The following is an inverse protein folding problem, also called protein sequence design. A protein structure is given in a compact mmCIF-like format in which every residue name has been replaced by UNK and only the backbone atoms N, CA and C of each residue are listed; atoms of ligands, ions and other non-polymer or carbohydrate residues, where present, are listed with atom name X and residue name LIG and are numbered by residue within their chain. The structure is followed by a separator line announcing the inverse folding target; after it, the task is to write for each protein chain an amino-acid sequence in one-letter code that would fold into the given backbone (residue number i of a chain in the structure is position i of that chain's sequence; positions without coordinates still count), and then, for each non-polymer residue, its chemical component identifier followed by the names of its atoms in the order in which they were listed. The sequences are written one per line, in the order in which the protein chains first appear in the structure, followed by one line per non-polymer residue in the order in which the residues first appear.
data_IF_648044263358
#
_entry.id   IF_648044263358
#
_cell.length_a   1.000
_cell.length_b   1.000
_cell.length_c   1.000
_cell.angle_alpha   90.00
_cell.angle_beta   90.00
_cell.angle_gamma   90.00
#
_symmetry.space_group_name_H-M   'P 1'
#
loop_
_entity.id
_entity.type
_entity.pdbx_description
1 polymer ?
#
# COMPACT_ATOMS: atom_id res chain seq x y z
N UNK A 1 25.91 -17.73 -17.11
CA UNK A 1 25.47 -17.13 -16.09
C UNK A 1 26.69 -16.19 -15.72
N UNK A 2 26.18 -14.65 -16.59
CA UNK A 2 26.77 -13.37 -16.45
C UNK A 2 27.07 -13.01 -15.15
N UNK A 3 28.16 -13.13 -14.82
CA UNK A 3 29.41 -12.60 -13.55
C UNK A 3 29.18 -11.18 -13.12
N UNK A 4 29.88 -10.37 -14.32
CA UNK A 4 30.48 -9.12 -14.44
C UNK A 4 29.91 -8.78 -15.90
N UNK A 5 29.77 -6.85 -15.88
CA UNK A 5 29.91 -6.33 -16.72
C UNK A 5 31.19 -6.23 -16.53
N UNK A 6 31.65 -6.42 -18.05
CA UNK A 6 32.82 -5.06 -18.78
C UNK A 6 32.86 -3.66 -18.62
N UNK A 7 33.88 -3.31 -18.28
CA UNK A 7 34.20 -1.77 -17.84
C UNK A 7 33.96 -0.80 -19.05
N UNK A 8 34.30 -2.09 -20.27
CA UNK A 8 33.97 -1.28 -21.61
C UNK A 8 33.00 -0.56 -21.89
N UNK A 9 31.59 -1.27 -20.77
CA UNK A 9 30.07 -0.07 -20.57
C UNK A 9 29.93 1.39 -21.18
N UNK A 10 31.09 1.99 -20.45
CA UNK A 10 31.08 3.14 -20.24
C UNK A 10 31.55 3.90 -21.81
N UNK A 11 31.51 2.97 -22.74
CA UNK A 11 31.73 3.51 -23.83
C UNK A 11 31.02 3.91 -24.90
N UNK A 12 29.99 3.34 -24.17
CA UNK A 12 28.55 2.97 -25.28
C UNK A 12 27.90 3.95 -24.85
N UNK A 13 28.22 4.71 -25.61
CA UNK A 13 27.37 6.82 -25.55
C UNK A 13 26.29 6.77 -26.12
N UNK A 14 25.91 6.08 -26.97
CA UNK A 14 24.05 5.54 -27.31
C UNK A 14 23.74 4.88 -26.61
N UNK A 15 24.01 4.15 -25.75
CA UNK A 15 22.99 3.43 -25.20
C UNK A 15 22.17 4.38 -24.33
N UNK A 16 20.89 3.94 -24.36
CA UNK A 16 19.61 4.81 -24.00
C UNK A 16 18.81 4.07 -22.15
N UNK A 17 18.85 2.39 -22.78
CA UNK A 17 18.28 1.28 -21.69
C UNK A 17 18.98 0.43 -21.43
N UNK A 18 19.52 0.38 -20.03
CA UNK A 18 20.50 -1.20 -19.38
C UNK A 18 19.66 -1.48 -18.53
N UNK A 19 19.25 -2.70 -19.09
CA UNK A 19 18.45 -3.80 -18.95
C UNK A 19 19.51 -5.24 -18.44
N UNK A 20 19.42 -5.24 -16.99
CA UNK A 20 20.16 -6.35 -16.49
C UNK A 20 19.25 -7.17 -15.48
N UNK A 21 17.73 -6.96 -15.75
CA UNK A 21 16.66 -7.99 -15.25
C UNK A 21 17.11 -9.20 -15.09
N UNK A 22 17.09 -9.70 -14.38
CA UNK A 22 17.31 -11.78 -14.30
C UNK A 22 18.78 -11.73 -13.89
N UNK A 23 19.51 -10.99 -13.86
CA UNK A 23 21.38 -11.56 -13.86
C UNK A 23 21.64 -12.09 -12.65
N UNK A 24 21.22 -13.08 -12.17
CA UNK A 24 21.43 -13.33 -10.80
C UNK A 24 22.95 -13.89 -10.16
N UNK A 25 23.41 -14.73 -11.43
CA UNK A 25 24.63 -14.47 -11.13
C UNK A 25 25.90 -13.30 -11.09
N UNK A 26 25.30 -11.77 -11.80
CA UNK A 26 25.80 -10.61 -11.82
C UNK A 26 26.54 -9.99 -10.06
N UNK A 27 27.77 -10.03 -9.82
CA UNK A 27 28.05 -9.86 -8.37
C UNK A 27 28.40 -8.33 -8.14
N UNK A 28 29.01 -8.16 -9.03
CA UNK A 28 29.36 -6.12 -9.81
C UNK A 28 29.04 -5.41 -10.97
N UNK A 29 28.17 -4.11 -10.62
CA UNK A 29 28.24 -2.94 -11.17
C UNK A 29 29.60 -2.05 -11.48
N UNK A 30 30.15 -2.39 -12.77
CA UNK A 30 31.39 -1.23 -12.99
C UNK A 30 31.13 -0.48 -12.71
N UNK A 31 32.27 1.11 -11.76
CA UNK A 31 31.86 2.21 -12.30
C UNK A 31 31.86 3.30 -13.39
N UNK A 32 32.37 2.12 -14.17
CA UNK A 32 32.42 2.64 -15.73
C UNK A 32 30.76 3.17 -15.87
N UNK A 33 29.73 2.05 -15.74
CA UNK A 33 28.26 2.86 -15.52
C UNK A 33 28.12 4.16 -15.23
N UNK A 34 28.46 5.05 -14.43
CA UNK A 34 28.41 6.00 -14.53
C UNK A 34 29.00 7.11 -16.06
N UNK A 35 29.41 6.66 -16.81
CA UNK A 35 30.25 7.45 -17.98
C UNK A 35 28.99 7.27 -18.84
N UNK A 36 27.74 6.56 -18.48
CA UNK A 36 26.96 6.22 -19.85
C UNK A 36 26.40 7.93 -20.24
N UNK A 37 25.97 8.74 -21.00
CA UNK A 37 25.48 10.06 -21.70
C UNK A 37 24.19 9.77 -22.14
N UNK A 38 23.81 8.77 -22.42
CA UNK A 38 22.34 8.64 -22.83
C UNK A 38 21.87 7.98 -22.02
N UNK A 39 22.06 7.37 -21.06
CA UNK A 39 21.21 6.20 -20.57
C UNK A 39 20.26 7.42 -20.04
N UNK A 40 18.69 6.69 -20.35
CA UNK A 40 17.58 7.52 -19.58
C UNK A 40 17.10 5.87 -18.68
N UNK A 41 17.23 4.89 -18.71
CA UNK A 41 16.42 3.42 -17.87
C UNK A 41 17.17 2.48 -17.69
N UNK A 42 17.49 2.61 -16.40
CA UNK A 42 17.87 1.30 -15.81
C UNK A 42 17.19 -0.05 -15.19
N UNK A 43 17.36 -0.84 -15.42
CA UNK A 43 16.23 -1.91 -14.86
C UNK A 43 17.68 -2.71 -14.13
N UNK A 44 18.02 -3.33 -12.84
CA UNK A 44 18.41 -3.79 -12.24
C UNK A 44 17.64 -4.71 -10.97
N UNK A 45 16.60 -5.21 -11.70
CA UNK A 45 15.35 -5.79 -10.74
C UNK A 45 15.60 -7.44 -11.12
N UNK A 46 14.57 -8.09 -10.09
CA UNK A 46 15.02 -9.71 -10.23
C UNK A 46 14.05 -10.26 -11.62
N UNK A 47 14.37 -11.53 -12.11
CA UNK A 47 14.08 -11.65 -13.48
C UNK A 47 12.37 -11.97 -13.24
N UNK A 48 11.39 -12.75 -11.75
CA UNK A 48 10.08 -13.40 -11.64
C UNK A 48 9.16 -12.28 -11.85
N UNK A 49 7.93 -12.22 -12.78
CA UNK A 49 6.68 -11.81 -12.63
C UNK A 49 5.64 -12.83 -11.69
N UNK A 50 6.26 -13.86 -11.46
CA UNK A 50 5.32 -15.08 -10.27
C UNK A 50 4.84 -14.68 -9.22
N UNK A 51 3.97 -14.23 -8.70
CA UNK A 51 3.59 -14.10 -7.47
C UNK A 51 3.81 -14.94 -6.37
N UNK A 52 4.26 -16.50 -6.80
CA UNK A 52 4.65 -17.62 -5.91
C UNK A 52 6.25 -17.87 -5.32
N UNK A 53 6.97 -16.95 -5.81
CA UNK A 53 7.92 -17.12 -4.92
C UNK A 53 8.92 -15.50 -5.25
N UNK A 54 9.54 -15.14 -3.73
CA UNK A 54 10.21 -13.67 -3.50
C UNK A 54 11.14 -13.65 -5.37
N UNK A 55 11.51 -12.30 -5.68
CA UNK A 55 12.08 -12.56 -6.82
C UNK A 55 13.55 -12.47 -6.35
N UNK A 56 14.18 -13.50 -7.19
CA UNK A 56 15.61 -13.73 -7.40
C UNK A 56 16.32 -13.01 -7.42
N UNK A 57 17.00 -12.34 -6.35
CA UNK A 57 17.56 -10.89 -6.21
C UNK A 57 18.57 -10.74 -7.51
N UNK A 58 19.11 -9.66 -8.05
CA UNK A 58 20.34 -9.79 -8.79
C UNK A 58 21.72 -9.99 -7.88
N UNK A 59 22.47 -10.32 -8.25
CA UNK A 59 23.68 -10.87 -7.35
C UNK A 59 24.54 -9.61 -6.74
N UNK A 60 24.19 -8.33 -7.11
CA UNK A 60 24.26 -7.27 -6.72
C UNK A 60 24.55 -6.92 -5.06
N UNK A 61 25.40 -6.38 -4.77
CA UNK A 61 25.62 -6.32 -3.44
C UNK A 61 25.67 -4.87 -3.07
N UNK A 62 26.06 -4.22 -4.13
CA UNK A 62 26.60 -2.61 -3.69
C UNK A 62 26.00 -1.92 -4.99
N UNK A 63 25.73 -0.95 -5.64
CA UNK A 63 25.72 0.00 -6.13
C UNK A 63 26.96 0.92 -6.71
N UNK A 64 27.21 1.39 -7.33
CA UNK A 64 28.40 2.19 -7.41
C UNK A 64 28.04 3.34 -7.38
N UNK A 65 28.97 4.20 -7.05
CA UNK A 65 28.68 5.81 -6.53
C UNK A 65 28.85 6.46 -7.83
N UNK A 66 29.59 6.00 -8.86
CA UNK A 66 29.34 6.70 -9.79
C UNK A 66 27.89 6.62 -10.85
N UNK A 67 27.01 5.91 -10.28
CA UNK A 67 26.00 5.46 -10.75
C UNK A 67 25.23 7.05 -10.67
N UNK A 68 25.58 7.84 -9.28
CA UNK A 68 25.19 9.64 -8.93
C UNK A 68 25.32 10.40 -10.60
N UNK A 69 26.13 10.00 -11.27
CA UNK A 69 26.89 11.08 -12.56
C UNK A 69 26.04 10.62 -13.87
N UNK A 70 25.24 9.88 -14.01
CA UNK A 70 23.97 9.18 -14.78
C UNK A 70 22.92 10.82 -14.98
N UNK A 71 23.76 11.48 -15.64
CA UNK A 71 22.75 13.28 -15.81
C UNK A 71 21.76 12.91 -16.63
N UNK A 72 21.37 12.26 -17.69
CA UNK A 72 20.31 11.94 -18.04
C UNK A 72 19.24 10.30 -17.40
N UNK A 73 19.39 9.77 -16.18
CA UNK A 73 18.87 8.80 -16.05
C UNK A 73 17.24 9.56 -15.43
N UNK A 74 16.41 9.09 -16.26
CA UNK A 74 14.78 9.16 -15.96
C UNK A 74 14.43 8.30 -15.33
N UNK A 75 14.52 6.91 -15.11
CA UNK A 75 14.18 5.63 -14.54
C UNK A 75 15.24 4.71 -13.96
N UNK A 76 14.82 4.61 -12.39
CA UNK A 76 15.93 3.30 -11.92
C UNK A 76 15.15 2.43 -11.18
N UNK A 77 15.26 0.94 -11.52
CA UNK A 77 14.34 0.08 -10.83
C UNK A 77 15.39 -1.06 -10.34
N UNK A 78 15.05 -1.51 -9.21
CA UNK A 78 16.68 -1.96 -8.52
C UNK A 78 16.10 -3.17 -7.18
N UNK A 79 16.53 -3.48 -6.91
CA UNK A 79 16.44 -4.32 -5.87
C UNK A 79 17.47 -4.01 -4.20
N UNK A 80 18.46 -3.46 -4.62
CA UNK A 80 19.22 -3.43 -3.60
C UNK A 80 19.62 -2.09 -2.88
N UNK A 81 20.47 -1.20 -1.90
CA UNK A 81 20.17 -0.06 -1.42
C UNK A 81 20.82 0.66 -2.51
N UNK A 82 20.42 2.21 -2.51
CA UNK A 82 20.68 3.47 -3.03
C UNK A 82 21.52 3.89 -2.66
N UNK A 83 23.06 4.16 -3.39
CA UNK A 83 24.01 4.62 -2.54
C UNK A 83 24.05 6.36 -2.74
N UNK A 84 24.48 6.78 -1.70
CA UNK A 84 24.44 8.41 -1.28
C UNK A 84 24.78 9.27 -2.17
N UNK A 85 25.14 8.93 -3.55
CA UNK A 85 25.34 9.87 -4.89
C UNK A 85 24.30 10.07 -5.46
N UNK A 86 22.88 9.14 -5.39
CA UNK A 86 21.74 9.07 -5.78
C UNK A 86 21.06 10.71 -6.32
N UNK A 87 21.28 11.16 -4.97
CA UNK A 87 20.81 12.73 -5.06
C UNK A 87 21.47 13.42 -6.45
N UNK A 88 22.69 13.20 -7.12
CA UNK A 88 23.28 13.70 -8.26
C UNK A 88 23.02 13.69 -9.45
N UNK A 89 21.11 12.88 -9.27
CA UNK A 89 20.56 12.32 -10.13
C UNK A 89 19.35 13.03 -10.62
N UNK A 90 19.98 14.83 -11.34
CA UNK A 90 19.29 15.56 -11.57
C UNK A 90 17.55 15.31 -12.38
N UNK A 91 18.04 14.72 -12.81
CA UNK A 91 17.05 14.13 -14.23
C UNK A 91 15.73 12.70 -13.75
N UNK A 92 16.09 12.20 -12.62
CA UNK A 92 15.57 11.37 -12.19
C UNK A 92 13.80 11.59 -11.70
N UNK A 93 12.84 10.68 -12.27
CA UNK A 93 11.53 10.96 -12.14
C UNK A 93 10.84 9.77 -11.53
N UNK A 94 11.55 8.46 -11.78
CA UNK A 94 10.75 7.30 -10.67
C UNK A 94 11.80 6.55 -10.21
N UNK A 95 11.51 6.20 -9.44
CA UNK A 95 12.76 5.24 -8.41
C UNK A 95 11.60 4.05 -8.12
N UNK A 96 12.10 2.92 -8.48
CA UNK A 96 11.70 1.57 -7.75
C UNK A 96 12.58 0.72 -7.19
N UNK A 97 12.36 0.53 -6.19
CA UNK A 97 12.87 -0.49 -4.85
C UNK A 97 12.32 -1.34 -4.62
N UNK A 98 11.60 -2.79 -5.19
CA UNK A 98 11.06 -3.49 -4.98
C UNK A 98 11.98 -4.86 -4.08
N UNK A 99 11.26 -5.50 -3.27
CA UNK A 99 12.08 -6.61 -1.96
C UNK A 99 12.91 -5.68 -1.41
N UNK A 100 13.76 -5.20 -1.42
CA UNK A 100 15.32 -4.82 -1.14
C UNK A 100 15.31 -4.64 0.48
N UNK A 101 16.54 -5.07 0.79
CA UNK A 101 17.03 -4.87 2.49
C UNK A 101 17.59 -3.82 2.89
N UNK A 102 16.65 -2.74 2.80
CA UNK A 102 17.14 -1.19 2.70
C UNK A 102 17.01 -0.94 4.19
N UNK A 103 18.10 -0.48 5.20
CA UNK A 103 17.90 -0.14 6.67
C UNK A 103 17.40 1.54 6.60
N UNK A 104 17.67 2.38 5.47
CA UNK A 104 17.88 3.57 5.46
C UNK A 104 18.31 4.23 4.07
N UNK A 105 16.88 4.86 3.92
CA UNK A 105 16.77 5.91 2.28
C UNK A 105 18.32 7.15 2.77
N UNK A 106 18.96 7.24 1.49
CA UNK A 106 19.88 8.40 1.48
C UNK A 106 19.69 9.80 2.00
N UNK A 107 20.15 10.69 2.31
CA UNK A 107 19.53 12.06 2.80
C UNK A 107 19.92 12.44 1.69
N UNK A 108 20.48 12.72 0.55
CA UNK A 108 20.73 12.88 -0.56
C UNK A 108 19.44 12.22 -1.57
N UNK A 109 18.46 11.63 -1.24
CA UNK A 109 17.14 11.66 -1.80
C UNK A 109 16.79 13.06 -2.34
N UNK A 110 16.00 13.93 -1.19
CA UNK A 110 15.79 15.01 -0.84
C UNK A 110 16.28 16.03 -1.82
N UNK A 111 17.48 15.89 -2.10
CA UNK A 111 18.13 16.63 -3.59
C UNK A 111 17.56 16.43 -4.83
N UNK A 112 16.90 15.42 -5.16
CA UNK A 112 15.88 14.76 -6.11
C UNK A 112 14.72 15.75 -6.55
N UNK A 113 14.75 17.08 -7.18
CA UNK A 113 13.87 17.83 -7.41
C UNK A 113 12.68 17.71 -8.80
N UNK A 114 12.97 16.43 -9.38
CA UNK A 114 12.24 16.05 -10.68
C UNK A 114 11.82 14.79 -10.26
N UNK A 115 12.05 13.81 -9.04
CA UNK A 115 11.29 12.58 -8.52
C UNK A 115 10.11 12.95 -8.31
N UNK A 116 9.39 11.92 -9.40
CA UNK A 116 7.56 12.35 -9.46
C UNK A 116 6.95 10.75 -8.10
N UNK A 117 7.67 9.43 -8.69
CA UNK A 117 7.44 8.14 -8.25
C UNK A 117 8.49 7.54 -6.99
N UNK A 118 8.07 7.16 -5.89
CA UNK A 118 9.35 6.39 -5.70
C UNK A 118 8.65 4.64 -4.82
N UNK A 119 8.72 4.20 -4.82
CA UNK A 119 8.56 3.08 -3.85
C UNK A 119 9.51 2.34 -3.38
N UNK A 120 9.50 2.40 -2.06
CA UNK A 120 10.40 1.23 -0.61
C UNK A 120 9.58 0.33 -0.22
N UNK A 121 9.50 -0.87 -0.99
CA UNK A 121 8.81 -2.08 -0.45
C UNK A 121 10.52 -2.86 0.29
N UNK A 122 10.87 -2.82 1.30
CA UNK A 122 11.95 -2.84 1.81
C UNK A 122 11.29 -3.81 3.03
N UNK A 123 12.22 -5.24 2.92
CA UNK A 123 12.02 -5.76 4.87
C UNK A 123 12.54 -5.65 5.71
N UNK A 124 13.13 -4.37 5.39
CA UNK A 124 14.10 -4.11 7.03
C UNK A 124 14.28 -2.68 7.10
N UNK A 125 13.17 -1.85 6.99
CA UNK A 125 13.23 -0.56 6.40
C UNK A 125 13.23 0.06 7.99
N UNK A 126 13.87 -0.07 8.98
CA UNK A 126 13.73 0.19 10.43
C UNK A 126 14.61 1.50 10.69
N UNK A 127 14.97 1.80 9.58
CA UNK A 127 15.99 3.42 9.89
C UNK A 127 15.35 4.56 9.64
N UNK A 128 15.75 5.49 10.42
CA UNK A 128 15.00 6.82 10.08
C UNK A 128 15.01 7.45 8.60
N UNK A 129 14.42 7.54 8.19
CA UNK A 129 13.61 8.03 6.90
C UNK A 129 14.15 9.99 6.73
N UNK A 130 14.92 9.64 5.95
CA UNK A 130 15.65 11.15 5.65
C UNK A 130 14.74 12.57 6.09
N UNK A 131 15.13 13.71 6.32
CA UNK A 131 14.49 14.76 6.68
C UNK A 131 13.95 15.40 5.52
N UNK A 132 15.06 15.03 4.75
CA UNK A 132 14.88 16.20 3.38
C UNK A 132 13.61 15.01 2.28
N UNK A 133 13.09 14.02 2.76
CA UNK A 133 11.95 13.50 1.64
C UNK A 133 11.33 14.25 2.17
N UNK A 134 10.57 15.12 2.77
CA UNK A 134 9.89 16.60 2.82
C UNK A 134 10.33 17.44 1.99
N UNK A 135 11.44 17.88 0.83
CA UNK A 135 11.66 18.87 0.07
C UNK A 135 11.20 17.83 -1.40
N UNK A 136 10.82 16.44 -1.52
CA UNK A 136 10.46 16.04 -2.54
C UNK A 136 9.33 17.04 -3.30
N UNK A 137 9.42 18.51 -3.84
CA UNK A 137 8.59 19.20 -4.33
C UNK A 137 7.81 19.00 -5.41
N UNK A 138 8.13 17.89 -5.97
CA UNK A 138 7.43 17.02 -7.25
C UNK A 138 7.18 15.84 -6.89
N UNK A 139 6.97 15.04 -5.89
CA UNK A 139 6.77 13.76 -5.32
C UNK A 139 5.04 13.47 -5.22
N UNK A 140 4.44 12.58 -6.34
CA UNK A 140 3.12 12.69 -6.51
C UNK A 140 3.12 11.19 -6.05
N UNK A 141 3.39 10.00 -6.26
CA UNK A 141 3.20 8.47 -5.47
C UNK A 141 4.69 7.94 -4.88
N UNK A 142 4.27 7.63 -3.32
CA UNK A 142 4.92 7.63 -2.30
C UNK A 142 4.41 6.05 -1.63
N UNK A 143 5.06 5.18 -2.09
CA UNK A 143 4.63 3.83 -1.36
C UNK A 143 5.93 3.66 -0.24
N UNK A 144 5.66 3.47 0.88
CA UNK A 144 6.61 3.10 1.65
C UNK A 144 6.38 1.28 2.39
N UNK A 145 6.19 0.15 2.12
CA UNK A 145 5.95 -0.46 2.58
C UNK A 145 7.25 -1.29 3.46
N UNK A 146 7.13 -1.69 4.36
CA UNK A 146 7.45 -2.69 5.53
C UNK A 146 6.77 -4.34 5.64
N UNK A 147 7.87 -5.35 4.51
CA UNK A 147 7.20 -6.64 5.26
C UNK A 147 8.01 -7.12 6.45
N UNK A 148 7.32 -6.47 7.11
CA UNK A 148 7.16 -7.26 8.70
C UNK A 148 6.31 -8.24 8.56
N UNK A 149 6.36 -9.67 8.30
CA UNK A 149 5.31 -10.71 8.00
C UNK A 149 6.55 -11.75 7.65
N UNK A 150 6.82 -12.04 7.03
CA UNK A 150 7.56 -13.62 6.67
C UNK A 150 8.99 -13.98 7.21
N UNK A 151 9.24 -13.52 7.91
CA UNK A 151 10.15 -14.56 9.03
C UNK A 151 9.55 -14.71 10.15
N UNK A 152 9.33 -15.74 9.87
CA UNK A 152 9.02 -17.16 10.74
C UNK A 152 9.10 -17.07 12.37
N UNK A 153 7.77 -17.70 12.49
CA UNK A 153 7.63 -17.55 13.64
C UNK A 153 8.90 -18.07 14.71
N UNK A 154 9.62 -18.31 14.22
CA UNK A 154 10.96 -18.39 14.84
C UNK A 154 12.06 -17.48 15.42
N UNK A 155 11.70 -16.14 15.05
CA UNK A 155 12.41 -15.09 15.79
C UNK A 155 11.00 -14.02 16.80
N UNK A 156 9.83 -13.97 16.56
CA UNK A 156 8.96 -14.26 18.13
C UNK A 156 9.34 -15.06 19.28
N UNK A 157 10.47 -15.19 19.41
CA UNK A 157 10.92 -16.14 20.43
C UNK A 157 10.34 -15.02 21.41
N UNK A 158 8.86 -15.20 21.94
CA UNK A 158 7.92 -14.34 23.04
C UNK A 158 8.75 -13.13 23.27
N UNK A 159 7.87 -12.02 22.96
CA UNK A 159 8.06 -10.65 23.54
C UNK A 159 8.31 -10.47 25.12
N UNK A 160 8.96 -11.30 25.99
CA UNK A 160 9.24 -11.28 26.89
C UNK A 160 10.01 -9.80 27.01
N UNK A 161 9.42 -8.95 27.49
CA UNK A 161 9.74 -7.66 27.34
C UNK A 161 10.64 -7.42 26.36
N UNK A 162 9.72 -6.46 25.32
CA UNK A 162 10.80 -5.42 24.15
C UNK A 162 10.95 -4.51 25.16
N UNK A 163 12.15 -3.72 25.43
CA UNK A 163 12.80 -2.81 26.23
C UNK A 163 11.62 -1.75 26.45
N UNK A 164 10.62 -0.94 26.92
CA UNK A 164 9.76 -0.03 26.59
C UNK A 164 10.45 1.36 25.83
N UNK A 165 12.08 1.47 26.10
CA UNK A 165 12.58 2.74 25.42
C UNK A 165 12.57 2.15 24.14
N UNK A 166 13.01 1.01 23.60
CA UNK A 166 13.47 0.41 22.24
C UNK A 166 11.56 0.90 21.32
N UNK A 167 11.25 0.78 22.51
CA UNK A 167 9.27 0.98 21.41
C UNK A 167 9.17 2.13 21.46
N UNK A 168 9.54 2.70 22.66
CA UNK A 168 9.26 4.26 21.93
C UNK A 168 10.20 4.87 21.38
N UNK A 169 11.20 4.41 21.29
CA UNK A 169 11.74 5.20 19.86
C UNK A 169 11.49 4.84 18.65
N UNK A 170 10.83 3.52 18.22
CA UNK A 170 10.55 2.66 17.26
C UNK A 170 9.14 4.01 16.87
N UNK A 171 8.33 4.07 18.04
CA UNK A 171 7.29 4.87 18.04
C UNK A 171 7.89 6.42 17.19
N UNK A 172 8.66 7.07 17.87
CA UNK A 172 9.10 7.88 17.67
C UNK A 172 9.87 8.51 16.44
N UNK A 173 10.14 7.36 15.84
CA UNK A 173 11.00 7.47 14.57
C UNK A 173 9.71 7.24 13.35
N UNK A 174 9.24 6.54 13.73
CA UNK A 174 8.03 6.28 12.43
C UNK A 174 7.08 7.84 12.32
N UNK A 175 7.30 8.25 13.78
CA UNK A 175 6.14 9.61 13.66
C UNK A 175 6.55 10.51 13.04
N UNK A 176 8.11 10.73 13.36
CA UNK A 176 8.74 11.64 12.84
C UNK A 176 9.13 11.80 11.23
N UNK A 177 8.85 10.25 10.48
CA UNK A 177 9.05 10.18 9.46
C UNK A 177 7.43 10.24 8.88
N UNK A 178 6.63 10.13 9.43
CA UNK A 178 5.23 10.43 8.96
C UNK A 178 5.05 11.81 8.85
N UNK A 179 5.38 12.93 10.00
CA UNK A 179 5.64 14.17 9.97
C UNK A 179 6.25 14.92 8.49
N UNK A 180 7.70 14.89 8.43
CA UNK A 180 7.87 14.83 7.38
C UNK A 180 7.41 14.54 5.73
N UNK A 181 6.66 13.68 6.06
CA UNK A 181 6.04 13.02 4.79
C UNK A 181 4.78 14.24 4.34
N UNK A 182 4.03 14.95 5.28
CA UNK A 182 3.06 15.91 5.11
C UNK A 182 3.66 17.18 4.70
N UNK A 183 4.75 17.22 4.78
CA UNK A 183 5.14 18.52 3.47
C UNK A 183 5.17 18.19 1.96
N UNK A 184 4.73 16.54 1.66
CA UNK A 184 4.80 16.47 -0.07
C UNK A 184 3.23 16.74 -0.22
N UNK A 185 2.74 18.56 -0.55
CA UNK A 185 1.95 18.64 -1.21
C UNK A 185 1.40 18.48 -2.23
N UNK A 186 2.19 17.72 -3.34
CA UNK A 186 1.48 17.53 -4.21
C UNK A 186 1.66 15.92 -4.57
N UNK A 187 1.42 15.17 -3.30
CA UNK A 187 1.33 14.24 -3.05
C UNK A 187 0.12 13.78 -4.01
N UNK A 188 -0.45 12.40 -4.62
CA UNK A 188 -1.68 12.14 -5.11
C UNK A 188 -2.13 10.79 -4.47
N UNK A 189 -0.82 9.71 -4.19
CA UNK A 189 -0.60 8.75 -3.99
C UNK A 189 0.57 8.38 -2.60
N UNK A 190 -0.44 7.88 -1.45
CA UNK A 190 0.43 7.11 -0.04
C UNK A 190 -0.15 6.30 -0.14
N UNK A 191 1.12 5.31 0.06
CA UNK A 191 0.77 3.91 0.71
C UNK A 191 2.21 3.79 2.34
N UNK A 192 1.87 3.67 3.02
CA UNK A 192 2.42 3.40 4.79
C UNK A 192 2.31 1.77 4.97
N UNK A 193 3.22 1.36 5.33
CA UNK A 193 3.52 0.49 6.49
C UNK A 193 3.29 1.11 8.03
N UNK A 194 2.71 1.35 9.19
CA UNK A 194 2.41 1.46 10.20
C UNK A 194 2.73 0.54 10.85
N UNK A 195 3.78 0.33 11.51
CA UNK A 195 4.19 -1.19 12.81
C UNK A 195 3.66 -0.50 13.86
N UNK A 196 4.31 0.63 14.37
CA UNK A 196 4.65 0.86 15.87
C UNK A 196 3.75 1.99 16.44
N UNK A 197 3.06 2.98 15.55
CA UNK A 197 2.35 3.66 15.59
C UNK A 197 1.09 3.96 16.15
N UNK A 198 0.26 4.31 16.90
CA UNK A 198 -0.73 4.13 17.58
C UNK A 198 -1.52 5.27 17.06
N UNK A 199 -1.28 6.61 16.73
CA UNK A 199 -2.26 7.94 15.55
C UNK A 199 -1.29 8.61 14.93
N UNK A 200 -2.25 8.74 13.55
CA UNK A 200 -1.61 9.72 12.73
C UNK A 200 -1.57 11.12 13.17
N UNK A 201 -0.91 11.94 12.34
CA UNK A 201 -1.09 13.17 12.72
C UNK A 201 -2.12 14.13 11.88
N UNK A 202 -2.78 15.51 12.85
CA UNK A 202 -3.70 16.06 12.08
C UNK A 202 -3.53 16.65 10.54
N UNK A 203 -2.30 16.71 10.34
CA UNK A 203 -1.84 17.32 9.21
C UNK A 203 -1.85 16.18 8.04
N UNK A 204 -2.43 15.45 8.32
CA UNK A 204 -2.95 14.12 6.94
C UNK A 204 -4.31 15.53 6.07
N UNK A 205 -4.83 15.88 6.66
CA UNK A 205 -5.55 16.91 6.61
C UNK A 205 -5.25 18.04 5.07
N UNK A 206 -4.08 18.31 5.71
CA UNK A 206 -2.95 19.61 4.18
C UNK A 206 -3.04 19.04 3.37
N UNK A 207 -2.84 17.29 2.86
CA UNK A 207 -2.42 16.90 1.64
C UNK A 207 -3.45 17.17 0.74
N UNK A 208 -3.96 17.91 0.30
CA UNK A 208 -5.03 18.18 -0.35
C UNK A 208 -5.28 17.50 -1.66
N UNK A 209 -4.38 17.14 -2.45
CA UNK A 209 -3.84 16.50 -4.34
C UNK A 209 -3.90 14.65 -3.52
N UNK A 210 -3.84 14.60 -2.26
CA UNK A 210 -4.35 12.95 -1.88
C UNK A 210 -5.58 12.83 -2.25
N UNK A 211 -4.99 11.59 -3.43
CA UNK A 211 -6.29 11.10 -4.14
C UNK A 211 -6.49 9.51 -3.37
N UNK A 212 -5.71 8.55 -3.21
CA UNK A 212 -5.23 7.50 -3.01
C UNK A 212 -4.56 7.78 -1.45
N UNK A 213 -5.01 6.85 -0.80
CA UNK A 213 -4.51 6.21 0.64
C UNK A 213 -4.01 4.85 1.13
N UNK A 214 -2.91 4.02 1.58
CA UNK A 214 -3.74 2.96 1.61
C UNK A 214 -2.67 2.69 2.90
N UNK A 215 -3.40 2.75 4.10
CA UNK A 215 -2.29 2.46 5.32
C UNK A 215 -2.85 0.71 5.98
N UNK A 216 -1.55 0.15 5.60
CA UNK A 216 -1.26 -1.02 6.39
C UNK A 216 -0.85 -1.02 8.24
N UNK A 217 -0.83 -1.50 8.66
CA UNK A 217 0.09 -1.56 10.32
C UNK A 217 -0.87 -2.11 11.42
N UNK A 218 -0.19 -2.04 12.59
CA UNK A 218 -0.24 -3.49 12.95
C UNK A 218 -0.60 -2.85 14.57
N UNK A 219 -0.62 -1.43 15.16
CA UNK A 219 -0.59 -1.28 16.52
C UNK A 219 -2.03 0.13 16.41
N UNK A 220 -2.28 0.73 14.65
CA UNK A 220 -2.84 2.13 14.72
C UNK A 220 -3.85 1.71 15.26
N UNK A 221 -4.81 2.84 16.03
CA UNK A 221 -5.80 2.99 17.15
C UNK A 221 -6.66 4.08 16.68
N UNK A 222 -6.05 5.67 15.98
CA UNK A 222 -6.63 6.10 15.92
C UNK A 222 -6.37 7.04 14.62
N UNK A 223 -7.04 6.69 13.47
CA UNK A 223 -6.95 7.85 12.75
C UNK A 223 -7.97 9.10 12.65
N UNK A 224 -6.59 10.19 12.18
CA UNK A 224 -7.33 11.96 12.02
C UNK A 224 -7.84 12.27 11.05
N UNK A 225 -9.22 13.30 10.53
CA UNK A 225 -9.66 13.72 9.91
C UNK A 225 -8.51 13.53 8.26
N UNK A 226 -9.11 13.10 7.27
CA UNK A 226 -8.39 12.94 6.46
C UNK A 226 -8.82 14.00 5.08
N UNK A 227 -7.93 14.04 3.89
CA UNK A 227 -8.36 14.98 2.71
C UNK A 227 -9.95 15.00 2.07
N UNK A 228 -10.63 15.83 2.08
CA UNK A 228 -11.67 15.08 1.19
C UNK A 228 -11.60 15.42 -0.53
N UNK A 229 -10.18 15.09 -1.08
CA UNK A 229 -10.26 14.59 -2.19
C UNK A 229 -10.15 13.61 -2.31
N UNK A 230 -10.15 12.82 -1.52
CA UNK A 230 -9.87 11.50 -1.53
C UNK A 230 -10.48 10.52 -2.32
N UNK A 231 -10.05 9.79 -3.24
CA UNK A 231 -10.89 8.56 -4.24
C UNK A 231 -10.39 7.33 -3.66
N UNK A 232 -9.96 7.20 -3.11
CA UNK A 232 -9.04 5.38 -2.43
C UNK A 232 -8.68 5.27 -1.02
N UNK A 233 -9.48 4.99 -0.51
CA UNK A 233 -9.18 5.01 1.01
C UNK A 233 -9.23 3.35 1.47
N UNK A 234 -7.98 2.73 1.67
CA UNK A 234 -7.53 1.18 2.06
C UNK A 234 -7.29 1.17 3.55
N UNK A 235 -7.54 0.50 4.18
CA UNK A 235 -7.13 0.00 5.81
C UNK A 235 -6.87 -1.61 5.73
N UNK A 236 -5.56 -1.94 5.99
CA UNK A 236 -5.36 -3.48 5.86
C UNK A 236 -4.85 -3.96 7.21
N UNK A 237 -4.94 -5.07 7.36
CA UNK A 237 -4.86 -5.33 8.68
C UNK A 237 -4.22 -4.45 10.23
N UNK A 238 -4.84 -3.45 10.43
CA UNK A 238 -4.77 -3.09 11.63
C UNK A 238 -5.36 -3.54 12.72
N UNK A 239 -4.46 -4.48 13.72
CA UNK A 239 -4.90 -5.09 14.62
C UNK A 239 -5.15 -4.37 16.21
N UNK A 240 -6.25 -4.42 17.08
CA UNK A 240 -6.79 -3.50 17.56
C UNK A 240 -8.10 -3.18 17.20
N UNK A 241 -8.75 -1.87 18.38
CA UNK A 241 -9.65 -1.50 17.77
C UNK A 241 -9.68 -0.36 17.70
N UNK A 242 -10.41 0.55 16.43
CA UNK A 242 -9.27 1.64 15.89
C UNK A 242 -11.00 2.44 15.69
N UNK A 243 -10.45 3.68 16.12
CA UNK A 243 -11.68 4.88 15.74
C UNK A 243 -11.38 5.76 14.64
N UNK A 244 -11.71 5.46 13.70
CA UNK A 244 -11.63 6.18 12.36
C UNK A 244 -12.99 7.69 12.48
N UNK A 245 -12.24 8.52 11.47
CA UNK A 245 -13.02 9.98 11.74
C UNK A 245 -14.13 9.31 10.85
N UNK A 246 -15.63 10.41 10.88
CA UNK A 246 -16.58 10.32 10.01
C UNK A 246 -15.90 10.33 8.17
N UNK A 247 -15.65 9.75 7.73
CA UNK A 247 -15.78 9.20 6.34
C UNK A 247 -17.04 9.52 5.66
N UNK A 248 -17.98 10.25 5.82
CA UNK A 248 -18.95 11.05 4.86
C UNK A 248 -18.80 12.35 4.56
N UNK A 249 -17.34 12.74 5.25
CA UNK A 249 -16.61 13.87 4.69
C UNK A 249 -16.25 13.82 3.24
N UNK A 250 -15.65 12.79 2.77
CA UNK A 250 -14.93 11.98 1.39
C UNK A 250 -15.81 11.95 0.39
N UNK A 251 -17.04 13.22 0.20
CA UNK A 251 -17.84 13.29 -1.10
C UNK A 251 -17.22 12.29 -2.28
N UNK A 252 -15.99 12.13 -2.23
CA UNK A 252 -15.17 12.12 -3.66
C UNK A 252 -14.78 10.51 -3.79
N UNK A 253 -14.83 10.18 -2.30
CA UNK A 253 -14.65 8.79 -2.15
C UNK A 253 -15.56 7.58 -3.35
N UNK A 254 -14.69 6.55 -4.22
CA UNK A 254 -14.98 5.65 -4.68
C UNK A 254 -14.69 4.73 -4.55
N UNK A 255 -13.76 4.22 -3.73
CA UNK A 255 -13.44 3.00 -2.97
C UNK A 255 -12.84 3.05 -1.59
N UNK A 256 -13.76 1.92 -0.91
CA UNK A 256 -13.36 1.94 0.71
C UNK A 256 -12.82 0.48 1.29
N UNK A 257 -11.82 0.24 1.40
CA UNK A 257 -11.03 -1.08 1.38
C UNK A 257 -11.37 -0.94 3.30
N UNK A 258 -11.45 -1.52 4.39
CA UNK A 258 -11.67 -2.03 5.03
C UNK A 258 -11.34 -4.01 5.69
N UNK A 259 -9.90 -3.83 5.51
CA UNK A 259 -9.98 -4.79 5.39
C UNK A 259 -8.93 -5.62 7.02
N UNK A 260 -9.14 -6.70 7.59
CA UNK A 260 -8.29 -7.45 8.52
C UNK A 260 -7.92 -6.54 9.89
N UNK A 261 -9.24 -5.33 10.23
CA UNK A 261 -9.38 -4.59 11.16
C UNK A 261 -10.56 -4.10 12.32
N UNK A 262 -9.85 -4.24 12.92
CA UNK A 262 -11.56 -4.09 14.13
C UNK A 262 -11.91 -2.38 14.38
N UNK A 263 -13.19 -2.35 14.42
CA UNK A 263 -13.93 -0.83 15.07
C UNK A 263 -14.61 -0.36 16.38
N UNK A 264 -14.28 0.28 16.60
CA UNK A 264 -14.98 0.57 18.15
C UNK A 264 -16.50 0.01 18.08
N UNK A 265 -17.02 0.15 19.28
CA UNK A 265 -18.68 -0.64 19.19
C UNK A 265 -19.81 -0.32 18.35
N UNK A 266 -19.33 1.44 17.95
CA UNK A 266 -20.38 1.92 16.99
C UNK A 266 -20.70 1.34 15.79
N UNK A 267 -19.61 0.86 15.28
CA UNK A 267 -19.10 0.63 13.48
C UNK A 267 -19.57 1.33 12.89
N UNK A 268 -19.86 0.51 11.80
CA UNK A 268 -19.81 1.91 10.24
C UNK A 268 -20.88 2.52 10.15
N UNK A 269 -22.19 2.09 11.07
CA UNK A 269 -22.82 3.44 11.14
C UNK A 269 -22.56 4.95 11.54
N UNK A 270 -21.68 4.84 12.70
CA UNK A 270 -20.55 6.05 13.04
C UNK A 270 -20.16 6.89 11.72
N UNK A 271 -19.59 6.23 10.73
CA UNK A 271 -18.76 6.15 9.46
C UNK A 271 -19.36 7.24 8.79
N UNK A 272 -20.54 7.31 8.75
CA UNK A 272 -21.68 7.69 7.51
C UNK A 272 -21.29 6.94 6.08
N UNK A 273 -21.35 5.70 5.85
CA UNK A 273 -20.82 5.33 4.77
C UNK A 273 -21.94 5.22 3.68
N UNK A 274 -23.61 5.19 4.19
CA UNK A 274 -24.41 5.67 3.45
C UNK A 274 -24.48 7.30 2.81
N UNK A 275 -24.07 8.21 3.05
CA UNK A 275 -23.96 9.27 2.86
C UNK A 275 -22.78 9.73 2.13
N UNK A 276 -22.12 8.87 1.47
CA UNK A 276 -21.03 8.95 0.20
C UNK A 276 -21.62 8.61 -0.75
N UNK A 277 -22.46 9.48 -1.41
CA UNK A 277 -22.88 9.68 -2.67
C UNK A 277 -22.00 9.04 -4.33
N UNK A 278 -20.71 8.67 -4.05
CA UNK A 278 -19.92 8.82 -5.31
C UNK A 278 -19.52 6.75 -4.91
N UNK A 279 -19.45 6.37 -3.70
CA UNK A 279 -19.05 4.94 -3.21
C UNK A 279 -19.54 4.03 -4.44
N UNK A 280 -18.47 3.61 -5.36
CA UNK A 280 -18.75 2.15 -6.30
C UNK A 280 -17.67 1.05 -5.86
N UNK A 281 -17.32 1.20 -4.61
CA UNK A 281 -16.43 -0.12 -4.54
C UNK A 281 -16.43 0.12 -2.65
N UNK A 282 -17.02 -1.04 -1.91
CA UNK A 282 -17.11 -1.26 -0.61
C UNK A 282 -16.58 -2.50 -0.17
N UNK A 283 -15.44 -2.46 0.31
CA UNK A 283 -14.75 -3.75 1.02
C UNK A 283 -14.74 -3.61 2.61
N UNK A 284 -15.51 -4.86 3.22
CA UNK A 284 -15.65 -5.34 4.58
C UNK A 284 -15.25 -6.47 5.11
N UNK A 285 -14.30 -6.53 5.59
CA UNK A 285 -13.52 -7.66 6.28
C UNK A 285 -12.77 -7.68 7.74
N UNK A 286 -13.59 -8.29 8.56
CA UNK A 286 -13.58 -8.38 9.76
C UNK A 286 -14.89 -8.62 10.35
N UNK A 287 -15.07 -9.08 11.55
CA UNK A 287 -15.71 -9.44 12.97
C UNK A 287 -16.75 -7.92 13.45
N UNK A 288 -17.24 -7.54 12.52
CA UNK A 288 -18.22 -6.74 12.42
C UNK A 288 -19.56 -7.10 13.62
N UNK A 289 -20.10 -6.52 14.54
CA UNK A 289 -20.67 -6.79 15.19
C UNK A 289 -22.35 -6.29 14.78
N UNK A 290 -22.55 -5.58 13.75
CA UNK A 290 -23.25 -4.86 13.54
C UNK A 290 -23.26 -4.45 11.86
N UNK A 291 -23.68 -5.05 11.08
CA UNK A 291 -23.79 -4.85 9.95
C UNK A 291 -24.98 -4.66 9.65
N UNK A 292 -26.46 -5.28 10.62
CA UNK A 292 -27.52 -4.72 10.11
C UNK A 292 -28.26 -3.49 10.43
N UNK A 293 -28.37 -3.31 9.06
CA UNK A 293 -29.04 -1.61 9.68
C UNK A 293 -27.72 -0.41 8.82
N UNK A 294 -26.91 -0.56 8.46
CA UNK A 294 -26.11 0.16 7.48
C UNK A 294 -26.57 0.06 6.28
N UNK A 295 -27.07 1.76 6.05
CA UNK A 295 -27.57 2.28 4.76
C UNK A 295 -26.22 2.39 3.53
N UNK A 296 -26.44 1.95 3.46
CA UNK A 296 -25.28 1.41 1.43
C UNK A 296 -26.11 2.43 0.76
N UNK A 297 -25.27 3.16 0.09
CA UNK A 297 -24.89 4.80 -1.34
C UNK A 297 -25.42 3.51 -2.41
N UNK A 298 -26.73 3.77 -3.12
CA UNK A 298 -27.30 3.83 -3.99
C UNK A 298 -26.28 3.67 -5.47
N UNK A 299 -24.95 4.10 -5.47
CA UNK A 299 -23.83 4.12 -6.46
C UNK A 299 -22.83 2.80 -6.06
N UNK A 300 -23.33 1.85 -5.39
CA UNK A 300 -22.46 0.78 -4.77
C UNK A 300 -22.57 -0.11 -6.26
N UNK A 301 -21.25 -0.71 -6.68
CA UNK A 301 -21.33 -1.48 -7.70
C UNK A 301 -20.88 -2.98 -6.87
N UNK A 302 -20.06 -2.94 -5.89
CA UNK A 302 -19.07 -4.09 -6.10
C UNK A 302 -19.13 -4.09 -4.06
N UNK A 303 -19.39 -4.84 -3.49
CA UNK A 303 -19.74 -4.80 -2.05
C UNK A 303 -19.06 -6.59 -1.71
N UNK A 304 -17.91 -6.49 -0.83
CA UNK A 304 -17.10 -7.52 -0.58
C UNK A 304 -17.63 -7.52 1.18
N UNK A 305 -17.58 -8.28 1.61
CA UNK A 305 -18.10 -8.79 3.16
C UNK A 305 -17.75 -10.03 3.28
N UNK A 306 -16.09 -10.26 3.78
CA UNK A 306 -15.73 -11.12 4.08
C UNK A 306 -15.42 -11.31 5.71
N UNK A 307 -15.15 -12.29 6.53
CA UNK A 307 -14.66 -13.04 8.02
C UNK A 307 -15.58 -11.89 8.82
N UNK A 308 -16.94 -11.41 8.69
CA UNK A 308 -18.24 -11.27 9.86
C UNK A 308 -18.50 -12.16 10.27
N UNK A 309 -17.66 -12.57 11.61
CA UNK A 309 -18.51 -13.76 11.66
C UNK A 309 -19.56 -13.57 13.20
N UNK A 310 -19.71 -12.51 13.72
CA UNK A 310 -20.86 -12.19 14.42
C UNK A 310 -22.18 -11.70 13.37
N UNK A 311 -22.26 -11.88 12.56
CA UNK A 311 -23.64 -11.06 11.75
C UNK A 311 -24.17 -11.55 10.70
N UNK A 312 -25.48 -11.93 11.61
CA UNK A 312 -26.70 -12.71 11.71
C UNK A 312 -27.39 -12.72 10.04
N UNK A 313 -27.43 -10.99 9.53
CA UNK A 313 -28.14 -10.72 8.57
C UNK A 313 -27.49 -9.66 7.86
N UNK A 314 -27.40 -9.53 6.60
CA UNK A 314 -26.98 -8.46 6.14
C UNK A 314 -28.21 -7.40 5.87
N UNK A 315 -27.44 -5.96 5.91
CA UNK A 315 -28.40 -4.88 5.58
C UNK A 315 -29.30 -4.96 4.10
N UNK A 316 -30.61 -4.74 4.12
CA UNK A 316 -30.86 -4.17 3.00
C UNK A 316 -30.16 -3.71 1.69
N UNK A 317 -29.98 -4.59 0.25
CA UNK A 317 -29.76 -4.85 -0.84
C UNK A 317 -30.37 -3.97 -2.14
N UNK A 318 -31.92 -4.33 -1.83
CA UNK A 318 -32.62 -4.18 -2.21
C UNK A 318 -32.69 -2.89 -3.43
N UNK A 319 -32.50 -1.96 -2.68
CA UNK A 319 -32.30 -0.14 -3.24
C UNK A 319 -31.05 -0.33 -4.17
N UNK A 320 -29.86 -0.70 -4.15
CA UNK A 320 -28.54 -0.91 -4.52
C UNK A 320 -28.47 -1.71 -6.65
N UNK A 321 -29.37 -0.49 -6.97
CA UNK A 321 -29.49 -1.09 -8.31
C UNK A 321 -28.55 -1.07 -9.49
N UNK A 322 -27.03 -0.68 -9.23
CA UNK A 322 -25.87 -0.61 -9.26
C UNK A 322 -25.61 -1.67 -9.22
N UNK A 323 -25.74 -2.47 -8.08
CA UNK A 323 -24.64 -3.21 -7.77
C UNK A 323 -24.30 -4.49 -8.79
N UNK A 324 -22.96 -4.91 -8.74
CA UNK A 324 -22.53 -6.00 -9.89
C UNK A 324 -22.13 -7.07 -9.81
N UNK A 325 -21.37 -7.09 -7.95
CA UNK A 325 -20.69 -8.04 -7.48
C UNK A 325 -20.98 -8.02 -5.92
N UNK A 326 -21.43 -9.16 -5.60
CA UNK A 326 -21.31 -9.46 -3.97
C UNK A 326 -20.25 -10.57 -3.63
N UNK A 327 -19.62 -10.64 -3.36
CA UNK A 327 -19.19 -11.56 -2.27
C UNK A 327 -18.94 -11.74 -1.26
N UNK A 328 -19.31 -12.95 -0.47
CA UNK A 328 -19.40 -13.08 0.83
C UNK A 328 -18.75 -13.96 1.39
N UNK A 329 -17.42 -14.06 1.82
CA UNK A 329 -16.92 -15.24 2.81
C UNK A 329 -16.76 -15.30 4.03
N UNK A 330 -16.23 -16.12 4.18
CA UNK A 330 -16.35 -16.78 5.97
C UNK A 330 -17.19 -15.97 6.72
N UNK A 331 -18.34 -16.03 6.55
CA UNK A 331 -19.43 -15.19 7.85
C UNK A 331 -20.31 -16.40 8.32
N UNK A 332 -19.48 -16.69 9.18
CA UNK A 332 -19.67 -18.21 10.42
C UNK A 332 -20.80 -17.93 10.97
N UNK A 333 -21.50 -17.30 11.43
CA UNK A 333 -22.55 -16.71 12.00
C UNK A 333 -24.43 -16.20 10.78
N UNK A 334 -24.29 -15.79 9.20
CA UNK A 334 -24.57 -15.59 8.56
C UNK A 334 -26.05 -16.53 8.29
N UNK A 335 -26.63 -16.25 8.45
CA UNK A 335 -28.10 -17.37 8.62
C UNK A 335 -28.80 -17.13 7.23
N UNK A 336 -28.72 -15.64 6.94
CA UNK A 336 -29.88 -15.43 5.57
C UNK A 336 -29.40 -14.22 4.77
N UNK A 337 -29.66 -14.26 3.52
CA UNK A 337 -28.68 -12.93 2.61
C UNK A 337 -30.26 -12.63 2.08
N UNK A 338 -30.54 -11.20 2.18
CA UNK A 338 -31.22 -10.11 0.95
C UNK A 338 -31.80 -11.10 -0.11
N UNK A 339 -33.27 -10.64 -0.77
CA UNK A 339 -33.49 -11.52 -1.89
C UNK A 339 -32.45 -10.50 -2.87
N UNK A 340 -32.25 -11.15 -3.90
CA UNK A 340 -31.48 -9.74 -5.00
C UNK A 340 -32.57 -10.40 -6.14
N UNK A 341 -33.24 -10.96 -6.48
CA UNK A 341 -34.43 -10.98 -7.90
C UNK A 341 -35.17 -9.50 -8.16
N UNK A 342 -34.85 -8.52 -7.62
CA UNK A 342 -35.16 -7.17 -7.98
C UNK A 342 -34.59 -6.56 -8.29
N UNK A 343 -32.96 -6.67 -8.13
CA UNK A 343 -32.08 -6.22 -8.77
C UNK A 343 -31.66 -6.02 -10.36
N UNK A 344 -31.37 -4.94 -11.42
CA UNK A 344 -31.43 -5.02 -12.10
C UNK A 344 -30.17 -3.99 -12.76
N UNK A 345 -28.98 -4.46 -13.46
CA UNK A 345 -28.80 -5.77 -13.70
C UNK A 345 -28.45 -6.59 -12.76
N UNK A 346 -28.78 -7.92 -12.68
CA UNK A 346 -28.64 -9.24 -11.68
C UNK A 346 -27.92 -9.30 -11.42
N UNK A 347 -26.94 -8.74 -9.92
CA UNK A 347 -25.46 -8.74 -9.35
C UNK A 347 -24.88 -10.69 -9.67
N UNK A 348 -23.58 -10.68 -10.09
CA UNK A 348 -22.93 -11.83 -10.13
C UNK A 348 -22.57 -12.38 -8.29
N UNK A 349 -22.99 -13.05 -7.48
CA UNK A 349 -22.95 -13.45 -6.32
C UNK A 349 -22.23 -14.91 -6.13
N UNK A 350 -21.11 -14.56 -5.51
CA UNK A 350 -19.99 -15.59 -4.95
C UNK A 350 -20.40 -15.86 -3.23
N UNK A 351 -20.45 -16.94 -2.81
CA UNK A 351 -20.63 -17.51 -1.45
C UNK A 351 -19.86 -18.43 -0.97
N UNK A 352 -18.61 -18.35 0.03
CA UNK A 352 -17.76 -19.17 0.41
C UNK A 352 -17.80 -19.62 1.78
N UNK A 353 -17.34 -20.56 2.90
CA UNK A 353 -17.24 -20.62 3.79
C UNK A 353 -18.30 -19.98 5.00
N UNK A 354 -19.51 -20.17 4.31
CA UNK A 354 -20.75 -19.29 5.13
C UNK A 354 -21.69 -20.71 5.57
N UNK A 355 -20.67 -20.80 7.11
CA UNK A 355 -22.04 -22.35 7.57
C UNK A 355 -22.58 -22.39 7.88
N UNK A 356 -23.42 -21.43 8.51
CA UNK A 356 -24.64 -21.03 9.40
C UNK A 356 -26.14 -20.49 8.21
N UNK A 357 -25.51 -20.36 6.91
CA UNK A 357 -26.59 -20.32 5.82
C UNK A 357 -27.59 -21.14 5.34
N UNK A 358 -28.95 -20.86 5.93
CA UNK A 358 -30.00 -21.12 5.82
C UNK A 358 -30.74 -20.88 4.37
N UNK A 359 -30.90 -19.40 3.80
CA UNK A 359 -31.60 -19.00 3.08
C UNK A 359 -30.55 -18.34 2.01
N UNK A 360 -30.83 -18.75 0.85
CA UNK A 360 -29.71 -18.12 -0.06
C UNK A 360 -30.49 -16.90 -0.84
N UNK A 361 -30.03 -15.99 -1.54
CA UNK A 361 -30.45 -15.35 -2.18
C UNK A 361 -30.84 -15.44 -3.03
N UNK A 362 -32.34 -15.08 -4.05
CA UNK A 362 -32.64 -15.72 -5.46
C UNK A 362 -32.01 -14.57 -6.06
N UNK A 363 -30.77 -15.21 -7.19
CA UNK A 363 -30.39 -14.18 -8.59
C UNK A 363 -31.30 -14.96 -9.74
N UNK A 364 -30.87 -13.95 -10.34
CA UNK A 364 -31.21 -14.81 -11.87
C UNK A 364 -30.26 -14.87 -13.04
N UNK A 365 -28.88 -14.50 -12.53
CA UNK A 365 -27.79 -14.98 -13.30
C UNK A 365 -27.08 -16.40 -12.13
N UNK A 366 -27.91 -17.26 -11.29
CA UNK A 366 -27.21 -18.39 -10.47
C UNK A 366 -26.42 -17.59 -9.28
N UNK A 367 -25.93 -18.17 -8.26
CA UNK A 367 -24.80 -18.43 -7.19
C UNK A 367 -23.21 -18.85 -7.82
N UNK A 368 -22.21 -18.38 -8.03
CA UNK A 368 -20.75 -19.25 -8.25
C UNK A 368 -20.60 -19.59 -6.68
N UNK A 369 -20.57 -20.96 -6.67
CA UNK A 369 -20.30 -21.82 -5.03
C UNK A 369 -18.42 -21.76 -5.48
#
# INVERSE_FOLDING_TARGET
MLREVNRSIGKLTRLKHLNLKGCTGLQVLPGEVGSLEAVDEIFLNGGHHNFTSLPESIGITELPNSLGDLKKLEKLFLLIKLPDSIGNLEELKVTKMDSCRVEKLPRSIGTMKKLKESNANCSELEGETPAEIGMLSCMRILELYSQIGTTTESKLSRPESLDPRRMMRQEWAMKRRIDRMMDLRKLEILALCIDNVTSLPAEFSTLSQLKDLALLGLYLRCVPQISSCLLRLKFVSLYGIIKLPRISTLKQLREFVFSQCSLQEDGFESLGVGEIEKLEHLEAVNDLTKLHGLSLPMSLKVLYVTGCKNVKKLPDLSHLKKLRVLCIKDCKELTEIPDLAELEPSPKVSISSCDSLRIMPRTSNGIED
#
